data_IF_025314922567
#
_entry.id   IF_025314922567
#
_cell.length_a   1.000
_cell.length_b   1.000
_cell.length_c   1.000
_cell.angle_alpha   90.00
_cell.angle_beta   90.00
_cell.angle_gamma   90.00
#
_symmetry.space_group_name_H-M   'P 1'
#
loop_
_entity.id
_entity.type
_entity.pdbx_description
1 polymer ?
#
# COMPACT_ATOMS: atom_id res chain seq x y z
N UNK A 1 10.35 -8.43 9.37
CA UNK A 1 10.76 -7.08 8.92
C UNK A 1 10.11 -6.88 7.22
N UNK A 2 9.03 -6.33 6.72
CA UNK A 2 9.32 -5.81 5.59
C UNK A 2 10.06 -4.83 5.31
N UNK A 3 11.03 -4.91 4.40
CA UNK A 3 11.88 -3.79 3.79
C UNK A 3 10.97 -3.47 2.53
N UNK A 4 10.45 -1.64 2.29
CA UNK A 4 9.93 -2.08 1.05
C UNK A 4 10.79 -0.58 0.32
N UNK A 5 11.53 -1.02 -0.82
CA UNK A 5 12.27 -0.01 -1.66
C UNK A 5 11.58 0.44 -2.79
N UNK A 6 11.10 1.83 -2.74
CA UNK A 6 10.33 2.55 -3.86
C UNK A 6 11.57 3.17 -4.79
N UNK A 7 11.19 2.86 -5.85
CA UNK A 7 12.17 3.30 -6.78
C UNK A 7 11.52 4.64 -7.70
N UNK A 8 12.39 5.73 -7.78
CA UNK A 8 11.60 7.14 -8.15
C UNK A 8 12.51 7.10 -9.57
N UNK A 9 11.89 7.18 -10.62
CA UNK A 9 12.56 7.71 -11.91
C UNK A 9 12.65 9.34 -12.08
N UNK A 10 13.76 9.84 -11.78
CA UNK A 10 13.36 10.98 -11.75
C UNK A 10 13.27 11.60 -13.44
N UNK A 11 13.08 11.10 -14.66
CA UNK A 11 13.12 11.79 -15.60
C UNK A 11 11.93 11.36 -16.37
N UNK A 12 11.13 10.37 -16.01
CA UNK A 12 9.97 10.41 -16.65
C UNK A 12 8.14 10.29 -15.08
N UNK A 13 9.36 10.83 -14.47
CA UNK A 13 8.14 10.56 -13.12
C UNK A 13 7.55 9.93 -12.99
N UNK A 14 7.95 8.53 -12.61
CA UNK A 14 7.39 7.32 -12.81
C UNK A 14 7.88 6.84 -11.57
N UNK A 15 7.30 6.16 -10.92
CA UNK A 15 6.98 5.52 -9.71
C UNK A 15 6.96 4.06 -10.08
N UNK A 16 8.09 2.95 -9.75
CA UNK A 16 7.66 1.72 -9.09
C UNK A 16 8.60 1.03 -7.95
N UNK A 17 7.19 0.15 -7.38
CA UNK A 17 7.21 -0.32 -5.93
C UNK A 17 7.81 -1.96 -6.21
N UNK A 18 8.90 -2.42 -5.40
CA UNK A 18 10.06 -3.23 -5.66
C UNK A 18 9.42 -3.85 -4.08
N UNK A 19 8.85 -5.21 -4.28
CA UNK A 19 8.15 -5.39 -3.48
C UNK A 19 9.26 -6.57 -2.79
N UNK A 20 10.47 -6.46 -1.52
CA UNK A 20 11.81 -7.29 -1.63
C UNK A 20 11.20 -8.38 -1.31
N UNK A 21 10.80 -9.57 -1.92
CA UNK A 21 10.95 -10.83 -1.39
C UNK A 21 11.84 -11.56 -2.10
N UNK A 22 12.95 -11.33 -2.86
CA UNK A 22 14.11 -12.73 -3.20
C UNK A 22 14.95 -11.38 -3.48
N UNK A 23 16.40 -12.29 -3.16
CA UNK A 23 17.75 -11.15 -3.57
C UNK A 23 18.05 -11.43 -4.58
N UNK A 24 17.25 -11.86 -5.73
CA UNK A 24 17.79 -11.13 -6.74
C UNK A 24 17.61 -9.60 -7.57
N UNK A 25 18.66 -9.02 -7.74
CA UNK A 25 18.79 -7.84 -8.63
C UNK A 25 18.15 -7.67 -9.81
N UNK A 26 17.29 -6.63 -10.19
CA UNK A 26 16.44 -6.56 -11.59
C UNK A 26 17.84 -6.21 -12.43
N UNK A 27 17.56 -6.72 -13.57
CA UNK A 27 18.54 -6.02 -14.51
C UNK A 27 18.21 -4.63 -15.18
N UNK A 28 17.50 -3.95 -14.49
CA UNK A 28 17.38 -2.60 -14.78
C UNK A 28 18.58 -1.59 -14.52
N UNK A 29 18.94 -1.05 -15.63
CA UNK A 29 20.00 0.23 -15.40
C UNK A 29 19.38 1.32 -14.42
N UNK A 30 19.89 1.04 -13.25
CA UNK A 30 19.79 1.95 -11.85
C UNK A 30 19.90 2.90 -11.83
N UNK A 31 20.59 3.73 -12.54
CA UNK A 31 21.59 5.09 -12.92
C UNK A 31 20.69 6.24 -13.04
N UNK A 32 19.43 5.80 -13.69
CA UNK A 32 17.93 6.71 -13.81
C UNK A 32 16.69 7.03 -12.45
N UNK A 33 17.13 6.14 -11.37
CA UNK A 33 16.38 5.44 -9.98
C UNK A 33 17.16 6.28 -9.11
N UNK A 34 16.24 7.05 -8.29
CA UNK A 34 16.82 7.71 -7.07
C UNK A 34 15.65 6.54 -6.02
N UNK A 35 16.84 5.88 -4.90
CA UNK A 35 16.43 5.44 -3.79
C UNK A 35 15.50 6.51 -2.71
N UNK A 36 14.77 6.61 -2.55
CA UNK A 36 13.56 6.99 -1.47
C UNK A 36 13.66 6.26 -0.09
N UNK A 37 14.33 6.49 0.51
CA UNK A 37 14.06 6.10 2.29
C UNK A 37 13.10 7.11 2.98
N UNK A 38 11.59 6.68 3.36
CA UNK A 38 10.43 7.08 3.67
C UNK A 38 10.80 7.29 4.86
N UNK A 39 10.00 7.84 6.24
CA UNK A 39 9.87 7.63 7.67
C UNK A 39 8.83 7.73 7.72
N UNK A 40 8.59 5.77 7.87
CA UNK A 40 7.07 5.32 7.56
C UNK A 40 7.38 5.00 9.15
N UNK A 41 5.43 4.97 9.63
CA UNK A 41 5.60 4.36 11.09
C UNK A 41 6.04 3.23 10.94
N UNK A 42 6.38 3.14 11.97
CA UNK A 42 7.14 1.07 12.25
C UNK A 42 5.85 0.57 12.85
N UNK A 43 5.50 -0.49 11.77
CA UNK A 43 4.42 -1.32 11.92
C UNK A 43 4.89 -2.06 13.58
N UNK A 44 3.96 -2.02 14.14
CA UNK A 44 4.48 -3.16 15.86
C UNK A 44 3.86 -4.68 15.38
N UNK A 45 2.75 -4.84 15.02
CA UNK A 45 2.08 -6.44 14.30
C UNK A 45 2.95 -6.43 12.46
N UNK A 46 3.74 -7.35 12.27
CA UNK A 46 4.66 -8.08 11.27
C UNK A 46 3.11 -8.82 10.18
N UNK A 47 1.98 -8.95 10.58
CA UNK A 47 0.97 -9.05 9.74
C UNK A 47 0.20 -7.78 9.10
N UNK A 48 0.38 -6.55 9.48
CA UNK A 48 -0.42 -5.41 9.69
C UNK A 48 0.24 -4.82 7.47
N UNK A 49 1.79 -4.91 7.78
CA UNK A 49 2.46 -4.93 6.75
C UNK A 49 1.65 -4.42 5.63
N UNK A 50 0.83 -5.18 5.15
CA UNK A 50 0.18 -5.06 3.47
C UNK A 50 -0.98 -3.91 3.94
N UNK A 51 -1.61 -3.23 5.03
CA UNK A 51 -1.93 -2.27 5.35
C UNK A 51 -1.75 -1.31 4.83
N UNK A 52 -0.33 -1.33 5.56
CA UNK A 52 0.75 0.07 5.85
C UNK A 52 0.90 0.16 4.07
N UNK A 53 1.09 -0.79 3.34
CA UNK A 53 1.36 -0.42 2.10
C UNK A 53 0.23 0.13 1.04
N UNK A 54 -1.12 -0.47 1.62
CA UNK A 54 -2.04 0.04 0.84
C UNK A 54 -2.41 1.65 1.23
N UNK A 55 -1.73 1.76 2.65
CA UNK A 55 -2.16 3.28 3.29
C UNK A 55 -1.10 3.84 2.14
N UNK A 56 0.22 3.53 2.13
CA UNK A 56 1.09 4.22 1.77
C UNK A 56 0.88 4.63 0.51
N UNK A 57 0.46 3.88 -0.68
CA UNK A 57 0.25 3.71 -1.68
C UNK A 57 -1.04 4.99 -2.29
N UNK A 58 -1.95 5.16 -1.49
CA UNK A 58 -2.92 6.01 -1.53
C UNK A 58 -2.68 7.28 -0.69
N UNK A 59 -1.67 7.36 0.15
CA UNK A 59 -0.88 9.10 0.73
C UNK A 59 0.26 9.38 0.01
N UNK A 60 0.80 8.58 -1.55
CA UNK A 60 1.76 8.98 -2.03
C UNK A 60 1.36 10.21 -3.09
N UNK A 61 2.01 11.16 -2.90
CA UNK A 61 1.53 12.42 -3.71
C UNK A 61 3.19 12.87 -4.57
N UNK A 62 3.33 14.02 -5.23
CA UNK A 62 4.50 14.46 -6.20
C UNK A 62 5.49 14.89 -4.99
N UNK A 63 5.17 15.05 -3.63
CA UNK A 63 5.95 15.47 -2.62
C UNK A 63 6.35 14.79 -1.34
N UNK A 64 5.96 13.33 -1.60
CA UNK A 64 6.28 12.48 -0.69
C UNK A 64 5.00 12.31 0.13
N UNK A 65 5.18 11.25 1.77
CA UNK A 65 3.98 10.98 2.74
C UNK A 65 3.76 11.90 3.31
N UNK A 66 2.34 12.59 3.29
CA UNK A 66 2.65 13.80 3.78
C UNK A 66 2.17 13.36 5.08
N UNK A 67 1.02 11.54 5.56
CA UNK A 67 0.66 11.59 6.17
C UNK A 67 0.99 9.87 7.15
N UNK A 68 1.09 9.20 7.79
CA UNK A 68 1.19 8.03 8.06
C UNK A 68 0.30 7.56 8.76
N UNK A 69 -0.45 6.08 8.44
CA UNK A 69 -1.38 5.66 9.49
C UNK A 69 -0.93 5.60 10.62
N UNK A 70 -1.42 6.11 11.82
CA UNK A 70 -1.16 5.22 13.14
C UNK A 70 -1.45 3.67 13.52
N UNK A 71 -0.28 3.37 14.44
CA UNK A 71 -0.55 1.54 14.40
C UNK A 71 -2.13 1.41 15.27
N UNK A 72 -2.44 2.34 15.88
CA UNK A 72 -3.95 1.76 16.67
C UNK A 72 -5.12 2.08 15.69
N UNK A 73 -4.69 3.09 14.38
CA UNK A 73 -5.87 2.84 13.40
C UNK A 73 -5.87 1.90 12.47
N UNK A 74 -5.07 0.82 12.58
CA UNK A 74 -4.85 -0.07 11.59
C UNK A 74 -6.18 -0.85 11.44
N UNK A 75 -6.54 -1.54 12.32
CA UNK A 75 -7.51 -2.02 12.62
C UNK A 75 -9.11 -1.69 11.58
N UNK A 76 -9.28 -0.25 12.08
CA UNK A 76 -10.44 0.37 11.86
C UNK A 76 -10.02 0.77 9.79
N UNK A 77 -9.13 0.98 9.51
CA UNK A 77 -9.05 1.12 8.10
C UNK A 77 -8.71 -0.37 7.28
N UNK A 78 -8.36 -1.35 8.08
CA UNK A 78 -8.64 -2.59 7.34
C UNK A 78 -10.33 -3.09 7.37
N UNK A 79 -10.90 -2.71 7.88
CA UNK A 79 -12.48 -2.87 8.21
C UNK A 79 -12.71 -1.74 6.78
N UNK A 80 -12.65 -0.79 7.27
CA UNK A 80 -12.86 0.20 5.96
C UNK A 80 -12.78 -0.31 4.51
N UNK A 81 -11.48 -0.38 4.45
CA UNK A 81 -11.17 -1.19 2.91
C UNK A 81 -11.84 -2.61 2.60
N UNK A 82 -12.42 -3.13 3.69
CA UNK A 82 -12.98 -4.39 3.13
C UNK A 82 -14.28 -4.02 2.94
N UNK A 83 -14.91 -2.80 3.35
CA UNK A 83 -15.87 -2.60 3.45
C UNK A 83 -16.60 -2.02 1.91
N UNK A 84 -15.35 -1.54 1.53
CA UNK A 84 -14.79 -0.83 0.13
C UNK A 84 -14.88 -1.78 -1.04
N UNK A 85 -13.86 -2.66 -0.93
CA UNK A 85 -13.99 -3.94 -1.89
C UNK A 85 -14.99 -5.12 -2.01
N UNK A 86 -15.85 -5.18 -0.49
CA UNK A 86 -17.06 -5.80 -0.83
C UNK A 86 -18.43 -4.76 -1.70
N UNK A 87 -18.58 -3.78 -1.23
CA UNK A 87 -19.37 -3.35 -1.51
C UNK A 87 -18.84 -2.65 -3.06
N UNK A 88 -18.08 -2.60 -3.75
CA UNK A 88 -17.48 -2.61 -4.81
C UNK A 88 -18.57 -2.52 -6.06
N UNK A 89 -19.15 -1.76 -7.70
CA UNK A 89 -19.97 -2.16 -8.49
C UNK A 89 -19.09 -3.94 -9.13
N UNK A 90 -17.78 -4.03 -9.31
CA UNK A 90 -17.04 -5.05 -9.75
C UNK A 90 -17.01 -6.36 -8.95
N UNK A 91 -17.84 -5.93 -7.27
CA UNK A 91 -17.47 -7.17 -6.70
C UNK A 91 -18.99 -8.17 -7.11
N UNK A 92 -18.57 -9.82 -7.51
CA UNK A 92 -19.92 -10.11 -7.78
C UNK A 92 -20.44 -10.79 -6.63
N UNK A 93 -19.82 -10.79 -4.87
CA UNK A 93 -20.79 -11.02 -4.40
C UNK A 93 -21.01 -9.89 -3.57
N UNK A 94 -21.47 -8.53 -4.22
CA UNK A 94 -21.83 -7.75 -3.81
C UNK A 94 -23.45 -7.69 -3.09
N UNK A 95 -24.50 -7.66 -3.99
CA UNK A 95 -25.77 -8.31 -4.41
C UNK A 95 -26.17 -9.65 -2.98
N UNK A 96 -25.32 -10.60 -3.00
CA UNK A 96 -25.39 -11.59 -1.60
C UNK A 96 -25.22 -10.98 -0.58
N UNK A 97 -24.46 -9.54 -0.23
CA UNK A 97 -24.41 -9.16 0.94
C UNK A 97 -25.58 -8.36 1.42
N UNK A 98 -26.12 -7.61 0.22
CA UNK A 98 -27.02 -6.55 0.66
C UNK A 98 -28.44 -7.49 0.90
N UNK A 99 -28.64 -8.71 0.36
CA UNK A 99 -29.17 -9.63 0.40
C UNK A 99 -29.44 -9.86 2.26
N UNK A 100 -28.15 -10.48 2.68
CA UNK A 100 -28.28 -10.66 4.29
C UNK A 100 -28.49 -9.71 5.07
N UNK A 101 -27.88 -8.46 4.50
CA UNK A 101 -28.29 -7.33 5.42
C UNK A 101 -29.85 -6.50 5.56
N UNK A 102 -30.49 -7.35 4.82
CA UNK A 102 -32.04 -7.32 4.80
C UNK A 102 -32.90 -7.97 5.65
N UNK A 103 -32.36 -9.14 6.15
CA UNK A 103 -32.72 -10.06 6.55
C UNK A 103 -32.75 -9.55 8.54
#
# INVERSE_FOLDING_TARGET
MCIFIILYCVKVNVLSTVIGIQEKRPSVDMTEFEFVVLEVVQQLNPTDCDIFVIKFMQLWSNGGLSRAIANDKVIKYREKILTQLIMSLENEVRENVYQVWDQ
#
